data_IF_597300898746
#
_entry.id   IF_597300898746
#
_cell.length_a   1.000
_cell.length_b   1.000
_cell.length_c   1.000
_cell.angle_alpha   90.00
_cell.angle_beta   90.00
_cell.angle_gamma   90.00
#
_symmetry.space_group_name_H-M   'P 1'
#
loop_
_entity.id
_entity.type
_entity.pdbx_description
1 polymer ?
#
# COMPACT_ATOMS: atom_id res chain seq x y z
N UNK A 1 -13.00 -0.20 -6.92
CA UNK A 1 -11.29 -0.53 -6.64
C UNK A 1 -10.27 0.94 -6.63
N UNK A 2 -10.91 1.83 -5.09
CA UNK A 2 -9.65 3.02 -4.88
C UNK A 2 -9.08 2.14 -4.15
N UNK A 3 -7.48 2.63 -4.39
CA UNK A 3 -6.17 2.22 -3.76
C UNK A 3 -5.95 3.32 -2.56
N UNK A 4 -6.06 3.31 -1.57
CA UNK A 4 -6.35 4.18 -0.54
C UNK A 4 -4.78 3.48 -0.09
N UNK A 5 -3.81 4.78 -0.43
CA UNK A 5 -2.23 4.13 0.02
C UNK A 5 -1.67 5.46 1.45
N UNK A 6 -1.66 4.74 2.50
CA UNK A 6 -1.47 5.62 3.53
C UNK A 6 -0.03 5.34 4.12
N UNK A 7 0.57 6.48 4.15
CA UNK A 7 1.81 6.29 4.87
C UNK A 7 1.73 6.62 6.15
N UNK A 8 2.20 6.18 7.65
CA UNK A 8 1.59 6.91 8.22
C UNK A 8 0.44 7.25 9.13
N UNK A 9 -0.56 6.38 8.52
CA UNK A 9 -1.65 7.35 8.87
C UNK A 9 -2.38 8.40 7.60
N UNK A 10 -0.89 8.95 6.96
CA UNK A 10 -1.14 10.00 5.93
C UNK A 10 -1.47 9.52 4.56
N UNK A 11 -2.44 10.20 4.08
CA UNK A 11 -2.59 9.33 2.75
C UNK A 11 -1.80 10.19 1.34
N UNK A 12 -1.03 9.01 0.73
CA UNK A 12 -0.11 9.57 -0.30
C UNK A 12 -0.71 8.81 -1.44
N UNK A 13 -0.27 9.64 -2.74
CA UNK A 13 -0.14 9.22 -3.59
C UNK A 13 0.45 7.98 -4.25
N UNK A 14 0.21 7.13 -5.03
CA UNK A 14 1.04 6.11 -5.60
C UNK A 14 2.14 6.53 -5.97
N UNK A 15 2.34 7.67 -6.82
CA UNK A 15 3.81 8.80 -7.07
C UNK A 15 4.51 8.67 -6.02
N UNK A 16 3.63 9.66 -5.28
CA UNK A 16 4.92 9.93 -4.22
C UNK A 16 5.12 8.79 -3.21
N UNK A 17 4.93 7.98 -3.13
CA UNK A 17 5.11 6.25 -2.59
C UNK A 17 6.23 5.50 -3.31
N UNK A 18 6.09 5.35 -4.54
CA UNK A 18 7.07 5.12 -5.71
C UNK A 18 8.62 6.19 -5.68
N UNK A 19 8.57 7.16 -5.41
CA UNK A 19 9.58 8.11 -5.43
C UNK A 19 10.36 8.04 -3.80
N UNK A 20 9.51 7.74 -2.82
CA UNK A 20 9.87 7.41 -1.41
C UNK A 20 10.23 5.92 -1.55
N UNK A 21 9.48 4.83 -1.80
CA UNK A 21 10.03 3.53 -1.76
C UNK A 21 10.58 2.42 -2.69
N UNK A 22 10.83 3.41 -4.31
CA UNK A 22 11.00 2.75 -5.14
C UNK A 22 9.63 2.17 -6.33
N UNK A 23 9.60 1.80 -7.77
CA UNK A 23 8.67 1.49 -8.21
C UNK A 23 8.30 0.13 -8.09
N UNK A 24 9.55 -0.41 -7.98
CA UNK A 24 9.37 -1.73 -7.94
C UNK A 24 8.93 -2.91 -6.85
N UNK A 25 9.65 -1.87 -5.50
CA UNK A 25 8.65 -2.45 -3.92
C UNK A 25 7.32 -2.06 -4.37
N UNK A 26 6.81 -0.91 -4.39
CA UNK A 26 5.79 -0.77 -4.21
C UNK A 26 5.21 -1.26 -5.24
N UNK A 27 5.18 -1.56 -6.26
CA UNK A 27 4.23 -2.16 -7.27
C UNK A 27 4.10 -3.69 -6.79
N UNK A 28 4.97 -4.56 -6.19
CA UNK A 28 5.09 -5.74 -5.56
C UNK A 28 4.14 -5.46 -4.25
N UNK A 29 4.06 -4.41 -3.53
CA UNK A 29 3.46 -4.29 -2.28
C UNK A 29 1.63 -4.21 -2.28
N UNK A 30 1.46 -3.68 -3.95
CA UNK A 30 0.01 -2.89 -4.10
C UNK A 30 -0.10 -4.85 -5.16
N UNK A 31 0.53 -5.66 -5.65
CA UNK A 31 0.14 -6.55 -5.85
C UNK A 31 -0.42 -7.43 -5.03
N UNK A 32 0.36 -7.75 -4.14
CA UNK A 32 -0.03 -8.75 -2.68
C UNK A 32 -1.36 -8.34 -2.27
N UNK A 33 -1.24 -6.98 -2.01
CA UNK A 33 -2.26 -6.45 -1.01
C UNK A 33 -3.70 -6.98 -1.68
N UNK A 34 -3.52 -6.32 -3.53
CA UNK A 34 -4.42 -6.89 -4.43
C UNK A 34 -4.98 -8.71 -4.04
N UNK A 35 -4.13 -9.17 -3.92
CA UNK A 35 -4.15 -10.54 -3.74
C UNK A 35 -5.24 -10.73 -2.45
N UNK A 36 -4.19 -10.41 -0.72
CA UNK A 36 -5.39 -10.26 0.08
C UNK A 36 -6.39 -9.87 -0.26
N UNK A 37 -6.82 -8.84 -0.68
CA UNK A 37 -8.05 -7.90 -0.94
C UNK A 37 -9.58 -9.40 -1.66
N UNK A 38 -8.52 -9.78 -2.83
CA UNK A 38 -9.65 -11.03 -3.15
C UNK A 38 -9.73 -12.29 -2.65
N UNK A 39 -9.08 -12.71 -1.57
CA UNK A 39 -9.00 -13.45 -0.57
C UNK A 39 -9.94 -12.95 0.63
N UNK A 40 -9.87 -11.68 0.81
CA UNK A 40 -10.53 -11.25 2.30
C UNK A 40 -10.48 -9.66 1.65
N UNK A 41 -12.19 -9.23 1.12
CA UNK A 41 -12.14 -7.75 1.17
C UNK A 41 -11.99 -6.79 2.60
N UNK A 42 -12.06 -7.09 3.37
CA UNK A 42 -11.85 -6.24 4.90
C UNK A 42 -10.51 -6.60 5.40
N UNK A 43 -9.67 -7.53 4.87
CA UNK A 43 -8.42 -7.42 5.16
C UNK A 43 -7.61 -6.07 4.92
N UNK A 44 -6.82 -5.19 5.60
CA UNK A 44 -5.90 -3.90 4.97
C UNK A 44 -4.68 -5.01 5.08
N UNK A 45 -3.62 -4.30 4.15
CA UNK A 45 -2.04 -5.05 4.42
C UNK A 45 -1.74 -3.57 4.60
N UNK A 46 -0.84 -3.84 5.64
CA UNK A 46 -0.08 -2.83 6.34
C UNK A 46 1.50 -3.34 6.32
N UNK A 47 2.77 -2.89 5.52
CA UNK A 47 3.89 -2.97 5.83
C UNK A 47 5.05 -2.25 6.58
N UNK A 48 6.08 -2.34 7.37
CA UNK A 48 6.72 -0.97 7.90
C UNK A 48 7.92 -0.96 6.90
N UNK A 49 8.21 0.09 6.10
CA UNK A 49 8.77 0.40 5.30
C UNK A 49 10.21 1.07 5.64
N UNK A 50 10.48 1.17 7.14
CA UNK A 50 11.22 1.93 7.97
C UNK A 50 11.64 3.28 8.31
N UNK A 51 11.01 4.02 7.19
CA UNK A 51 10.60 5.75 7.22
C UNK A 51 9.38 5.69 7.63
N UNK A 52 8.57 4.79 7.99
CA UNK A 52 6.71 4.85 8.58
C UNK A 52 6.03 3.59 8.00
N UNK A 53 5.06 3.33 8.62
CA UNK A 53 3.99 2.03 8.17
C UNK A 53 3.45 2.10 6.75
N UNK A 54 3.61 1.78 5.82
CA UNK A 54 2.91 1.81 5.17
C UNK A 54 1.48 1.43 4.67
N UNK A 55 0.55 1.35 4.76
CA UNK A 55 -1.22 0.81 4.33
C UNK A 55 -1.55 0.76 3.38
N UNK A 56 -1.97 -0.19 2.80
CA UNK A 56 -2.53 -0.04 0.94
C UNK A 56 -4.18 -0.84 1.82
N UNK A 57 -4.98 0.03 1.32
CA UNK A 57 -6.41 -0.66 1.69
C UNK A 57 -7.12 -0.53 0.66
N UNK A 58 -8.25 -1.39 -0.34
CA UNK A 58 -9.21 -1.46 -1.14
C UNK A 58 -10.28 -0.69 -0.83
N UNK A 59 -10.88 0.25 -1.34
CA UNK A 59 -12.52 0.49 -1.09
C UNK A 59 -13.27 0.72 -2.56
#
# INVERSE_FOLDING_TARGET
>A
MRTIITLDGKKISKKAACEMFGKEDMDKRIREAKEVFFEDPNEESSWWMGSGMLTIEFR
#
